data_IF_338990712293
#
_entry.id   IF_338990712293
#
_cell.length_a   1.000
_cell.length_b   1.000
_cell.length_c   1.000
_cell.angle_alpha   90.00
_cell.angle_beta   90.00
_cell.angle_gamma   90.00
#
_symmetry.space_group_name_H-M   'P 1'
#
loop_
_entity.id
_entity.type
_entity.pdbx_description
1 polymer ?
#
# COMPACT_ATOMS: atom_id res chain seq x y z
N UNK A 1 4.51 2.61 -22.50
CA UNK A 1 3.43 3.32 -21.43
C UNK A 1 3.98 3.92 -20.17
N UNK A 2 4.00 5.26 -20.06
CA UNK A 2 4.09 5.75 -18.69
C UNK A 2 2.81 5.30 -17.89
N UNK A 3 3.41 4.59 -16.68
CA UNK A 3 2.27 4.50 -15.65
C UNK A 3 2.20 6.06 -15.12
N UNK A 4 0.86 5.74 -15.21
CA UNK A 4 0.75 6.80 -13.99
C UNK A 4 0.36 6.99 -12.99
N UNK A 5 1.38 7.70 -12.26
CA UNK A 5 1.41 8.05 -10.79
C UNK A 5 0.41 8.16 -10.61
N UNK A 6 -0.51 6.88 -9.73
CA UNK A 6 -1.63 7.54 -8.27
C UNK A 6 -1.84 8.24 -7.27
N UNK A 7 -1.88 9.33 -7.29
CA UNK A 7 -1.85 10.04 -5.74
C UNK A 7 -3.14 10.12 -4.89
N UNK A 8 -2.86 9.60 -3.67
CA UNK A 8 -3.83 9.52 -2.83
C UNK A 8 -3.65 10.40 -1.47
N UNK A 9 -4.28 11.50 -1.52
CA UNK A 9 -4.28 12.25 -0.24
C UNK A 9 -5.54 11.98 0.48
N UNK A 10 -4.80 11.55 1.89
CA UNK A 10 -5.97 11.35 3.18
C UNK A 10 -6.53 12.54 4.26
N UNK A 11 -5.93 13.73 3.76
CA UNK A 11 -6.31 14.96 4.27
C UNK A 11 -6.28 14.87 5.76
N UNK A 12 -5.83 13.94 6.68
CA UNK A 12 -5.71 13.65 7.96
C UNK A 12 -4.41 13.35 8.75
N UNK A 13 -4.47 13.65 10.25
CA UNK A 13 -3.02 13.90 10.70
C UNK A 13 -2.76 12.43 10.90
N UNK A 14 -1.99 11.52 11.24
CA UNK A 14 -1.59 10.38 11.77
C UNK A 14 -0.52 10.16 12.32
N UNK A 15 -0.48 9.37 13.98
CA UNK A 15 0.73 9.70 14.61
C UNK A 15 0.77 8.19 15.48
N UNK A 16 1.73 7.88 15.26
CA UNK A 16 1.95 6.66 16.30
C UNK A 16 1.76 5.13 15.67
N UNK A 17 1.68 4.26 15.75
CA UNK A 17 1.40 2.90 14.85
C UNK A 17 0.00 3.38 14.01
N UNK A 18 0.39 3.02 12.80
CA UNK A 18 -0.33 2.88 11.65
C UNK A 18 -0.37 1.71 11.01
N UNK A 19 -1.79 1.58 10.63
CA UNK A 19 -1.94 0.32 9.55
C UNK A 19 -2.87 0.49 8.16
N UNK A 20 -1.99 0.60 7.32
CA UNK A 20 -2.56 1.30 5.78
C UNK A 20 -2.73 -0.25 4.84
N UNK A 21 -4.23 -0.36 4.60
CA UNK A 21 -5.01 -1.08 3.82
C UNK A 21 -4.88 -0.99 2.65
N UNK A 22 -4.79 -1.89 1.14
CA UNK A 22 -5.25 -1.21 -0.17
C UNK A 22 -6.04 -2.67 -0.50
N UNK A 23 -6.98 -2.36 -0.76
CA UNK A 23 -8.00 -3.12 -1.28
C UNK A 23 -8.50 -2.64 -3.08
N UNK A 24 -8.81 -4.28 -3.72
CA UNK A 24 -9.34 -4.15 -4.94
C UNK A 24 -11.00 -4.11 -4.97
N UNK A 25 -11.99 -3.56 -5.25
CA UNK A 25 -13.41 -3.67 -5.16
C UNK A 25 -13.35 -3.66 -6.60
N UNK A 26 -14.30 -4.97 -6.97
CA UNK A 26 -14.55 -5.69 -7.95
C UNK A 26 -15.44 -4.59 -8.78
N UNK A 27 -15.88 -4.70 -9.92
CA UNK A 27 -16.20 -3.65 -11.13
C UNK A 27 -17.43 -3.34 -10.65
N UNK A 28 -18.86 -4.78 -10.04
CA UNK A 28 -19.70 -4.13 -9.24
C UNK A 28 -19.82 -3.63 -7.98
N UNK A 29 -18.56 -3.75 -7.60
CA UNK A 29 -18.23 -2.91 -5.88
C UNK A 29 -19.17 -3.88 -5.09
N UNK A 30 -19.39 -4.89 -5.03
CA UNK A 30 -19.86 -6.22 -4.12
C UNK A 30 -18.79 -7.04 -3.31
N UNK A 31 -17.90 -7.10 -4.21
CA UNK A 31 -16.73 -8.31 -3.42
C UNK A 31 -15.18 -7.00 -3.10
N UNK A 32 -14.35 -7.33 -2.06
CA UNK A 32 -13.53 -6.49 -1.36
C UNK A 32 -12.39 -7.73 -1.75
N UNK A 33 -11.10 -7.72 -2.28
CA UNK A 33 -10.21 -8.26 -2.29
C UNK A 33 -8.66 -7.64 -1.76
N UNK A 34 -8.01 -7.87 -0.88
CA UNK A 34 -6.76 -7.16 -0.32
C UNK A 34 -6.10 -7.17 -1.23
N UNK A 35 -5.27 -6.20 -1.56
CA UNK A 35 -4.30 -5.60 -2.50
C UNK A 35 -3.09 -5.66 -1.64
N UNK A 36 -2.85 -5.31 -0.42
CA UNK A 36 -1.73 -5.60 0.98
C UNK A 36 -1.84 -4.83 2.02
N UNK A 37 -1.43 -5.11 2.45
CA UNK A 37 -1.13 -4.46 3.96
C UNK A 37 -0.06 -3.58 4.84
N UNK A 38 0.45 -2.69 5.00
CA UNK A 38 1.29 -2.08 5.55
C UNK A 38 1.08 -1.57 6.80
N UNK A 39 2.31 -1.84 7.75
CA UNK A 39 2.32 -1.36 9.02
C UNK A 39 3.32 -0.57 9.38
N UNK A 40 3.29 0.33 10.03
CA UNK A 40 4.65 1.15 10.38
C UNK A 40 3.83 2.52 11.24
N UNK A 41 5.20 2.79 11.95
CA UNK A 41 4.95 3.91 13.54
C UNK A 41 5.49 5.45 12.85
N UNK A 42 5.15 6.09 12.84
CA UNK A 42 5.04 7.77 12.57
C UNK A 42 6.74 8.29 12.78
N UNK A 43 6.93 7.53 14.32
CA UNK A 43 8.28 7.91 14.74
C UNK A 43 9.86 7.45 14.04
N UNK A 44 9.80 6.39 12.77
CA UNK A 44 10.62 5.69 12.50
C UNK A 44 10.82 6.43 10.68
N UNK A 45 9.80 7.29 10.77
CA UNK A 45 9.63 7.93 9.30
C UNK A 45 10.74 8.78 9.43
N UNK A 46 11.61 8.98 8.55
CA UNK A 46 12.78 9.72 7.78
C UNK A 46 12.00 10.67 6.86
N UNK A 47 12.56 11.90 6.70
CA UNK A 47 12.19 12.82 6.24
C UNK A 47 10.65 12.96 5.23
N UNK A 48 9.72 12.62 6.30
CA UNK A 48 7.79 12.14 5.89
C UNK A 48 7.94 11.16 4.78
N UNK A 49 9.10 10.82 4.54
CA UNK A 49 8.48 9.94 3.26
C UNK A 49 8.86 8.17 3.84
N UNK A 50 7.77 7.38 3.53
CA UNK A 50 7.73 5.73 3.81
C UNK A 50 8.09 5.18 2.35
N UNK A 51 8.77 4.89 2.06
CA UNK A 51 9.59 3.86 0.51
C UNK A 51 9.11 2.21 1.12
N UNK A 52 8.17 1.86 0.23
CA UNK A 52 7.83 0.78 0.45
C UNK A 52 8.48 -0.35 -1.00
N UNK A 53 8.71 -1.55 -0.83
CA UNK A 53 8.59 -2.69 -1.71
C UNK A 53 8.09 -3.91 -1.30
N UNK A 54 8.13 -4.47 -2.40
CA UNK A 54 7.33 -5.87 -2.27
C UNK A 54 7.41 -6.93 -1.35
N UNK A 55 8.60 -6.78 -0.51
CA UNK A 55 9.07 -7.52 0.77
C UNK A 55 8.74 -6.85 2.08
N UNK A 56 8.32 -5.67 2.02
CA UNK A 56 7.99 -4.67 2.83
C UNK A 56 6.40 -5.08 3.30
N UNK A 57 5.52 -5.29 2.14
CA UNK A 57 4.23 -5.04 2.56
C UNK A 57 3.77 -6.61 2.82
N UNK A 58 2.61 -6.81 3.50
CA UNK A 58 1.51 -8.00 3.66
C UNK A 58 1.12 -8.37 2.47
N UNK A 59 0.94 -9.52 1.66
CA UNK A 59 -0.15 -9.53 0.48
C UNK A 59 -0.26 -11.24 0.91
N UNK A 60 -1.35 -11.55 0.58
CA UNK A 60 -2.00 -12.72 0.48
C UNK A 60 -0.98 -13.54 -0.17
N UNK A 61 -0.93 -14.72 0.37
CA UNK A 61 0.32 -15.91 0.22
C UNK A 61 -0.12 -16.35 -1.51
N UNK A 62 -1.28 -16.02 -1.97
CA UNK A 62 -1.93 -16.63 -3.46
C UNK A 62 -1.65 -15.60 -4.03
N UNK A 63 -1.69 -14.00 -4.08
CA UNK A 63 -1.15 -12.97 -4.48
C UNK A 63 0.08 -12.39 -4.82
N UNK A 64 0.60 -13.12 -4.34
CA UNK A 64 2.36 -12.68 -4.15
C UNK A 64 2.92 -12.23 -5.56
N UNK A 65 2.40 -13.69 -6.35
CA UNK A 65 2.99 -13.53 -8.11
C UNK A 65 2.22 -12.30 -8.69
N UNK A 66 1.10 -11.71 -8.27
CA UNK A 66 1.00 -10.84 -8.88
C UNK A 66 1.56 -8.98 -8.98
N UNK A 67 2.60 -9.16 -8.00
CA UNK A 67 3.32 -7.97 -7.87
C UNK A 67 4.52 -8.02 -8.73
N UNK A 68 4.46 -7.13 -9.40
CA UNK A 68 5.70 -6.81 -9.74
C UNK A 68 7.20 -6.94 -8.87
N UNK A 69 8.09 -7.60 -9.23
CA UNK A 69 9.44 -7.56 -8.15
C UNK A 69 10.33 -6.77 -8.42
N UNK A 70 9.97 -5.39 -8.94
CA UNK A 70 10.22 -4.08 -9.15
C UNK A 70 8.87 -3.03 -8.23
N UNK A 71 7.98 -3.34 -7.88
CA UNK A 71 7.00 -3.13 -7.03
C UNK A 71 7.52 -1.75 -5.64
N UNK A 72 7.04 -0.53 -6.06
CA UNK A 72 7.37 0.09 -5.62
C UNK A 72 6.06 1.39 -4.99
N UNK A 73 6.20 1.46 -3.74
CA UNK A 73 4.80 2.59 -2.78
C UNK A 73 5.85 3.85 -2.35
N UNK A 74 5.24 5.10 -2.50
CA UNK A 74 5.38 6.32 -1.27
C UNK A 74 4.08 6.86 -0.75
#
# INVERSE_FOLDING_TARGET
EDCELVKVDIRCHVQGDVVLECINLDEDMQREEMMFRVMFNTSFIRSNILMLNRDEIDILWDAKDRFPKDFRAE
#
